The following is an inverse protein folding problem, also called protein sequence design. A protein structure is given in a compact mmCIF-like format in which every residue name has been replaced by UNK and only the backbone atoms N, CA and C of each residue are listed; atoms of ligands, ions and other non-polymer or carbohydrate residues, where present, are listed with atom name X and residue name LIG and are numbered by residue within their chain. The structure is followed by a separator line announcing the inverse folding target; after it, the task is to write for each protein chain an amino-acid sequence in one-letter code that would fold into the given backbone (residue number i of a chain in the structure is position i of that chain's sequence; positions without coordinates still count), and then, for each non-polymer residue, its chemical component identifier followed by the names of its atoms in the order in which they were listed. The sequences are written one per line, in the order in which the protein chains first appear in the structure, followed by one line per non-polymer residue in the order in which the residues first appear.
data_IF_548071465454
#
_entry.id   IF_548071465454
#
_cell.length_a   1.000
_cell.length_b   1.000
_cell.length_c   1.000
_cell.angle_alpha   90.00
_cell.angle_beta   90.00
_cell.angle_gamma   90.00
#
_symmetry.space_group_name_H-M   'P 1'
#
loop_
_entity.id
_entity.type
_entity.pdbx_description
1 polymer ?
#
# COMPACT_ATOMS: atom_id res chain seq x y z
N UNK A 1 -103.79 -27.17 -33.94
CA UNK A 1 -104.12 -26.91 -32.60
C UNK A 1 -103.69 -26.06 -31.69
N UNK A 2 -104.48 -25.02 -31.29
CA UNK A 2 -103.63 -24.25 -29.87
C UNK A 2 -103.79 -24.76 -28.65
N UNK A 3 -102.78 -24.67 -27.56
CA UNK A 3 -102.78 -22.85 -27.43
C UNK A 3 -101.62 -22.60 -26.20
N UNK A 4 -101.67 -22.18 -25.96
CA UNK A 4 -100.75 -21.04 -24.70
C UNK A 4 -99.39 -20.98 -24.14
N UNK A 5 -98.87 -19.47 -24.19
CA UNK A 5 -98.23 -18.63 -22.86
C UNK A 5 -98.22 -19.20 -21.45
N UNK A 6 -97.62 -19.28 -20.59
CA UNK A 6 -95.84 -18.37 -20.43
C UNK A 6 -95.63 -19.16 -19.61
N UNK A 7 -93.74 -18.06 -19.73
CA UNK A 7 -92.37 -17.98 -18.36
C UNK A 7 -91.46 -16.97 -19.17
N UNK A 8 -90.95 -16.06 -18.82
CA UNK A 8 -89.57 -15.49 -19.21
C UNK A 8 -88.96 -16.35 -17.57
N UNK A 9 -87.37 -16.38 -18.14
CA UNK A 9 -86.44 -16.03 -17.27
C UNK A 9 -84.99 -15.85 -17.88
N UNK A 10 -85.21 -14.67 -17.39
CA UNK A 10 -83.39 -14.29 -17.28
C UNK A 10 -82.30 -14.27 -17.80
N UNK A 11 -81.55 -13.56 -18.74
CA UNK A 11 -79.97 -13.52 -18.81
C UNK A 11 -79.27 -13.73 -17.77
N UNK A 12 -77.99 -14.78 -18.78
CA UNK A 12 -76.80 -15.16 -17.97
C UNK A 12 -76.27 -14.27 -17.57
N UNK A 13 -75.89 -13.99 -16.12
CA UNK A 13 -74.84 -13.63 -15.52
C UNK A 13 -73.21 -13.40 -16.80
N UNK A 14 -73.05 -12.51 -16.07
CA UNK A 14 -71.41 -12.22 -16.27
C UNK A 14 -71.11 -13.06 -14.85
N UNK A 15 -69.84 -13.84 -15.55
CA UNK A 15 -68.72 -14.29 -14.57
C UNK A 15 -67.80 -14.08 -14.61
N UNK A 16 -67.88 -12.94 -13.63
CA UNK A 16 -66.50 -12.43 -13.45
C UNK A 16 -65.34 -13.12 -12.62
N UNK A 17 -64.40 -13.41 -13.37
CA UNK A 17 -63.09 -14.14 -12.59
C UNK A 17 -62.62 -13.35 -11.70
N UNK A 18 -62.87 -13.19 -10.65
CA UNK A 18 -62.17 -12.69 -9.62
C UNK A 18 -61.16 -13.43 -9.11
N UNK A 19 -59.77 -13.34 -9.43
CA UNK A 19 -58.80 -14.03 -9.57
C UNK A 19 -58.55 -13.92 -7.71
N UNK A 20 -58.08 -15.14 -7.40
CA UNK A 20 -58.24 -14.86 -5.51
C UNK A 20 -56.61 -14.24 -5.01
N UNK A 21 -56.79 -14.05 -3.98
CA UNK A 21 -55.39 -13.28 -3.73
C UNK A 21 -54.37 -14.22 -3.11
N UNK A 22 -54.52 -15.76 -3.69
CA UNK A 22 -53.57 -16.58 -3.08
C UNK A 22 -52.74 -16.70 -5.09
N UNK A 23 -53.71 -16.09 -6.01
CA UNK A 23 -53.10 -16.37 -7.15
C UNK A 23 -52.33 -15.48 -7.65
N UNK A 24 -52.93 -13.67 -6.81
CA UNK A 24 -52.23 -12.87 -7.42
C UNK A 24 -50.73 -13.03 -6.31
N UNK A 25 -50.54 -13.19 -5.46
CA UNK A 25 -49.51 -12.68 -4.82
C UNK A 25 -48.46 -13.95 -5.19
N UNK A 26 -48.64 -15.18 -5.55
CA UNK A 26 -47.79 -16.15 -6.26
C UNK A 26 -46.94 -15.67 -7.57
N UNK A 27 -48.28 -14.70 -8.41
CA UNK A 27 -47.54 -14.10 -9.56
C UNK A 27 -46.73 -12.82 -9.64
N UNK A 28 -46.56 -12.56 -8.25
CA UNK A 28 -46.16 -10.90 -7.83
C UNK A 28 -44.72 -11.59 -7.16
N UNK A 29 -44.71 -12.90 -6.65
CA UNK A 29 -43.41 -13.72 -6.20
C UNK A 29 -42.51 -13.94 -7.14
N UNK A 30 -42.96 -14.30 -8.42
CA UNK A 30 -42.51 -14.84 -9.84
C UNK A 30 -41.90 -14.36 -10.31
N UNK A 31 -42.75 -12.94 -10.30
CA UNK A 31 -42.48 -11.67 -11.20
C UNK A 31 -40.61 -10.92 -10.62
N UNK A 32 -40.73 -11.04 -9.78
CA UNK A 32 -39.58 -10.44 -8.66
C UNK A 32 -38.60 -11.17 -8.71
N UNK A 33 -38.84 -12.54 -8.41
CA UNK A 33 -37.57 -13.84 -9.14
C UNK A 33 -37.00 -13.32 -10.09
N UNK A 34 -37.89 -13.18 -10.91
CA UNK A 34 -37.53 -12.80 -12.72
C UNK A 34 -36.68 -11.47 -12.48
N UNK A 35 -37.21 -11.00 -11.99
CA UNK A 35 -36.57 -9.70 -12.49
C UNK A 35 -35.18 -9.56 -11.48
N UNK A 36 -35.03 -10.18 -10.30
CA UNK A 36 -33.66 -10.67 -9.83
C UNK A 36 -32.51 -11.21 -10.43
N UNK A 37 -33.16 -12.25 -11.38
CA UNK A 37 -32.47 -13.08 -12.21
C UNK A 37 -31.74 -12.31 -13.43
N UNK A 38 -32.51 -11.13 -14.05
CA UNK A 38 -32.26 -9.99 -14.86
C UNK A 38 -31.22 -9.73 -14.28
N UNK A 39 -31.14 -9.15 -13.38
CA UNK A 39 -30.27 -7.96 -12.56
C UNK A 39 -29.33 -8.79 -12.71
N UNK A 40 -29.22 -9.75 -12.26
CA UNK A 40 -28.28 -10.98 -11.83
C UNK A 40 -27.05 -11.42 -13.16
N UNK A 41 -28.11 -11.65 -14.02
CA UNK A 41 -27.32 -11.85 -15.58
C UNK A 41 -26.54 -10.94 -16.21
N UNK A 42 -27.54 -9.41 -16.00
CA UNK A 42 -27.12 -8.02 -16.35
C UNK A 42 -25.11 -7.41 -15.47
N UNK A 43 -25.45 -7.93 -14.24
CA UNK A 43 -24.50 -7.50 -13.52
C UNK A 43 -22.97 -8.98 -13.97
N UNK A 44 -23.27 -10.07 -14.11
CA UNK A 44 -22.18 -11.21 -14.48
C UNK A 44 -22.02 -10.88 -16.25
N UNK A 45 -22.73 -10.14 -17.09
CA UNK A 45 -22.53 -10.08 -18.38
C UNK A 45 -21.73 -8.45 -18.05
N UNK A 46 -21.85 -7.63 -17.32
CA UNK A 46 -20.90 -6.56 -17.16
C UNK A 46 -19.80 -7.37 -16.38
N UNK A 47 -19.61 -7.75 -15.55
CA UNK A 47 -18.49 -8.20 -15.10
C UNK A 47 -17.98 -9.29 -16.03
N UNK A 48 -18.32 -10.06 -16.68
CA UNK A 48 -17.40 -11.12 -17.55
C UNK A 48 -16.03 -10.65 -18.30
N UNK A 49 -16.31 -9.03 -18.91
CA UNK A 49 -15.23 -8.42 -19.69
C UNK A 49 -14.27 -8.26 -18.64
N UNK A 50 -14.36 -7.80 -17.72
CA UNK A 50 -13.81 -7.09 -16.63
C UNK A 50 -12.98 -8.57 -16.08
N UNK A 51 -13.75 -9.71 -15.43
CA UNK A 51 -13.18 -10.62 -15.03
C UNK A 51 -12.31 -11.54 -15.99
N UNK A 52 -12.19 -11.56 -17.34
CA UNK A 52 -11.83 -12.23 -18.87
C UNK A 52 -10.35 -11.29 -18.43
N UNK A 53 -10.15 -9.74 -18.59
CA UNK A 53 -9.05 -8.99 -18.55
C UNK A 53 -8.08 -9.45 -17.37
N UNK A 54 -8.44 -9.18 -16.00
CA UNK A 54 -7.71 -9.55 -15.09
C UNK A 54 -6.92 -11.28 -14.95
N UNK A 55 -7.94 -12.11 -15.94
CA UNK A 55 -7.43 -13.64 -16.11
C UNK A 55 -6.56 -13.44 -16.73
N UNK A 56 -6.83 -12.67 -18.21
CA UNK A 56 -5.53 -12.65 -19.22
C UNK A 56 -4.52 -11.70 -18.49
N UNK A 57 -4.29 -10.82 -17.74
CA UNK A 57 -2.93 -10.44 -17.12
C UNK A 57 -2.86 -11.39 -16.05
N UNK A 58 -3.40 -11.68 -15.58
CA UNK A 58 -2.63 -12.82 -14.62
C UNK A 58 -2.50 -14.26 -15.61
N UNK A 59 -2.57 -14.68 -16.69
CA UNK A 59 -2.02 -15.78 -17.04
C UNK A 59 -0.50 -15.94 -16.96
N UNK A 60 0.05 -14.74 -17.32
CA UNK A 60 1.80 -14.91 -17.39
C UNK A 60 2.38 -14.95 -16.32
N UNK A 61 1.93 -14.43 -14.81
CA UNK A 61 2.06 -14.90 -13.62
C UNK A 61 1.54 -15.69 -13.46
N UNK A 62 0.61 -16.85 -13.47
CA UNK A 62 -0.18 -17.97 -13.01
C UNK A 62 0.99 -19.49 -13.87
N UNK A 63 1.76 -18.79 -15.10
CA UNK A 63 2.27 -19.92 -15.63
C UNK A 63 3.67 -19.75 -14.85
N UNK A 64 4.20 -18.39 -14.22
CA UNK A 64 5.36 -18.36 -14.21
C UNK A 64 5.79 -19.18 -12.85
N UNK A 65 4.79 -18.87 -12.15
CA UNK A 65 4.50 -19.50 -10.52
C UNK A 65 4.36 -20.78 -10.88
N UNK A 66 3.65 -21.40 -12.05
CA UNK A 66 3.54 -22.85 -11.98
C UNK A 66 4.76 -23.64 -12.72
N UNK A 67 5.39 -22.77 -13.39
CA UNK A 67 6.39 -23.14 -13.80
C UNK A 67 7.85 -22.99 -13.24
N UNK A 68 7.53 -22.40 -11.61
CA UNK A 68 8.70 -22.38 -10.78
C UNK A 68 9.08 -23.69 -9.72
N UNK A 69 10.67 -23.36 -10.30
CA UNK A 69 11.05 -24.77 -9.78
C UNK A 69 11.12 -25.84 -8.84
N UNK A 70 10.73 -24.64 -8.08
CA UNK A 70 10.56 -25.31 -6.32
C UNK A 70 8.63 -25.82 -6.47
N UNK A 71 7.57 -25.33 -7.37
CA UNK A 71 6.16 -25.55 -7.58
C UNK A 71 6.19 -26.97 -8.61
N UNK A 72 7.50 -26.84 -9.43
CA UNK A 72 7.43 -27.96 -10.05
C UNK A 72 8.02 -29.37 -9.88
N UNK A 73 8.88 -29.29 -8.88
CA UNK A 73 9.55 -30.48 -7.60
C UNK A 73 8.30 -30.99 -6.98
N UNK A 74 7.54 -30.10 -6.49
CA UNK A 74 6.36 -30.34 -5.77
C UNK A 74 5.71 -31.38 -6.52
N UNK A 75 5.18 -30.66 -7.19
CA UNK A 75 3.92 -31.36 -8.57
C UNK A 75 4.17 -32.68 -9.23
N UNK A 76 5.93 -32.38 -9.28
CA UNK A 76 6.53 -33.87 -9.65
C UNK A 76 6.33 -35.29 -8.75
N UNK A 77 6.77 -34.52 -6.83
CA UNK A 77 6.69 -35.24 -6.39
C UNK A 77 4.97 -36.15 -5.93
N UNK A 78 4.10 -34.68 -6.14
CA UNK A 78 2.60 -35.09 -5.44
C UNK A 78 1.79 -35.78 -6.70
N UNK A 79 1.95 -35.48 -8.15
CA UNK A 79 1.50 -36.48 -8.75
C UNK A 79 1.21 -37.90 -8.95
N UNK A 80 2.17 -38.95 -8.67
CA UNK A 80 1.80 -40.12 -8.48
C UNK A 80 1.07 -40.69 -7.35
N UNK A 81 0.70 -39.74 -5.93
CA UNK A 81 -0.04 -39.84 -4.91
C UNK A 81 -1.30 -39.53 -5.21
N UNK A 82 -1.68 -38.28 -6.28
CA UNK A 82 -2.94 -37.86 -6.81
C UNK A 82 -3.58 -39.10 -7.39
N UNK A 83 -2.80 -39.62 -8.47
CA UNK A 83 -2.82 -40.34 -9.53
C UNK A 83 -3.38 -41.91 -8.71
N UNK A 84 -2.63 -42.29 -7.75
CA UNK A 84 -3.18 -43.73 -7.03
C UNK A 84 -4.98 -43.13 -5.95
N UNK A 85 -4.91 -41.96 -5.64
CA UNK A 85 -6.16 -41.72 -5.10
C UNK A 85 -7.59 -41.71 -5.83
N UNK A 86 -7.10 -40.97 -7.23
CA UNK A 86 -7.88 -40.83 -8.27
C UNK A 86 -8.58 -42.66 -8.78
N UNK A 87 -7.48 -43.24 -8.72
CA UNK A 87 -8.03 -44.74 -9.32
C UNK A 87 -8.58 -45.68 -8.14
N UNK A 88 -8.82 -44.85 -7.22
CA UNK A 88 -9.66 -45.58 -5.80
C UNK A 88 -10.98 -45.08 -5.51
N UNK A 89 -11.36 -44.22 -6.67
CA UNK A 89 -12.65 -43.55 -6.38
C UNK A 89 -13.49 -44.14 -7.72
N UNK A 90 -14.57 -44.63 -6.92
CA UNK A 90 -15.65 -45.31 -7.30
C UNK A 90 -16.44 -44.01 -8.54
N UNK A 91 -16.43 -45.44 -9.60
CA UNK A 91 -17.33 -44.70 -11.32
C UNK A 91 -17.84 -43.65 -10.71
N UNK A 92 -18.91 -43.35 -10.12
CA UNK A 92 -19.83 -42.75 -10.00
C UNK A 92 -19.18 -40.96 -9.96
N UNK A 93 -17.97 -41.05 -8.95
CA UNK A 93 -18.06 -40.07 -8.64
C UNK A 93 -17.04 -38.72 -9.58
N UNK A 94 -15.74 -40.16 -10.70
CA UNK A 94 -15.56 -39.87 -11.79
C UNK A 94 -16.37 -38.84 -12.43
N UNK A 95 -17.66 -39.81 -13.44
CA UNK A 95 -18.37 -39.38 -13.69
C UNK A 95 -19.00 -37.58 -13.37
N UNK A 96 -19.39 -37.42 -11.96
CA UNK A 96 -19.85 -35.83 -11.25
C UNK A 96 -18.88 -35.19 -11.38
N UNK A 97 -17.84 -35.54 -11.71
CA UNK A 97 -16.46 -34.40 -11.65
C UNK A 97 -16.32 -34.19 -13.18
N UNK A 98 -16.77 -34.93 -14.08
CA UNK A 98 -16.43 -34.61 -15.45
C UNK A 98 -17.56 -33.65 -16.01
N UNK A 99 -18.79 -33.43 -15.54
CA UNK A 99 -19.74 -33.03 -16.14
C UNK A 99 -20.11 -30.99 -15.08
N UNK A 100 -19.61 -31.53 -13.89
CA UNK A 100 -19.57 -30.14 -13.00
C UNK A 100 -18.10 -29.16 -13.46
N UNK A 101 -17.61 -29.80 -14.44
CA UNK A 101 -16.25 -28.62 -14.70
C UNK A 101 -15.97 -27.94 -15.61
N UNK A 102 -16.83 -28.11 -16.62
CA UNK A 102 -17.35 -26.98 -17.32
C UNK A 102 -18.23 -25.98 -16.73
N UNK A 103 -19.11 -25.86 -15.97
CA UNK A 103 -19.59 -24.96 -15.92
C UNK A 103 -19.54 -24.28 -14.03
N UNK A 104 -18.49 -24.19 -13.35
CA UNK A 104 -17.98 -23.40 -12.22
C UNK A 104 -16.52 -23.18 -12.46
N UNK A 105 -16.63 -22.78 -12.90
CA UNK A 105 -15.71 -21.84 -12.88
C UNK A 105 -15.01 -20.70 -12.30
N UNK A 106 -14.39 -20.47 -10.74
CA UNK A 106 -13.84 -20.09 -9.79
C UNK A 106 -14.73 -20.33 -8.64
N UNK A 107 -13.92 -20.08 -7.33
CA UNK A 107 -14.09 -20.53 -6.24
C UNK A 107 -14.55 -21.79 -6.16
N UNK A 108 -13.37 -23.02 -5.55
CA UNK A 108 -13.11 -24.12 -4.86
C UNK A 108 -11.68 -24.41 -4.66
N UNK A 109 -10.39 -23.68 -4.61
CA UNK A 109 -9.21 -24.28 -4.22
C UNK A 109 -8.58 -23.10 -2.99
N UNK A 110 -9.14 -23.11 -1.57
CA UNK A 110 -8.76 -22.34 -0.72
C UNK A 110 -9.10 -22.77 0.14
N UNK A 111 -9.69 -23.55 0.81
CA UNK A 111 -10.74 -24.01 2.55
C UNK A 111 -10.39 -25.67 2.64
N UNK A 112 -9.41 -25.57 2.43
CA UNK A 112 -8.73 -27.24 3.03
C UNK A 112 -7.43 -27.55 3.56
N UNK A 113 -6.92 -26.88 4.33
CA UNK A 113 -5.68 -27.43 5.00
C UNK A 113 -5.77 -26.59 6.21
N UNK A 114 -6.46 -26.61 7.14
CA UNK A 114 -6.69 -26.55 8.58
C UNK A 114 -6.38 -28.13 9.31
N UNK A 115 -5.58 -28.66 9.51
CA UNK A 115 -4.94 -29.61 10.60
C UNK A 115 -4.08 -30.57 10.33
N UNK A 116 -3.23 -30.72 11.24
CA UNK A 116 -1.59 -31.18 11.85
C UNK A 116 -0.92 -30.54 11.35
N UNK A 117 -0.19 -30.01 12.92
CA UNK A 117 1.07 -29.92 13.04
C UNK A 117 1.05 -30.35 14.68
N UNK A 118 1.16 -31.85 15.03
CA UNK A 118 1.50 -32.66 15.99
C UNK A 118 2.81 -33.21 15.72
N UNK A 119 3.35 -32.88 16.65
CA UNK A 119 4.39 -34.04 17.05
C UNK A 119 5.62 -34.40 16.41
N UNK A 120 7.05 -34.23 16.68
CA UNK A 120 7.77 -34.97 16.76
C UNK A 120 8.86 -35.63 15.62
N UNK A 121 10.63 -35.45 15.62
CA UNK A 121 11.22 -35.21 16.90
C UNK A 121 12.35 -34.70 16.20
N UNK A 122 13.29 -33.57 16.71
CA UNK A 122 14.53 -34.66 17.50
C UNK A 122 15.32 -33.68 18.71
N UNK A 123 15.18 -35.10 19.61
CA UNK A 123 16.17 -34.03 21.07
C UNK A 123 17.90 -33.44 20.53
N UNK A 124 18.30 -32.55 21.37
CA UNK A 124 18.69 -32.50 22.10
C UNK A 124 19.64 -32.69 23.15
N UNK A 125 20.69 -32.50 23.94
CA UNK A 125 20.57 -31.19 24.85
C UNK A 125 21.77 -30.45 24.66
N UNK A 126 22.11 -28.96 25.17
CA UNK A 126 22.77 -29.13 25.95
C UNK A 126 23.01 -27.41 26.74
N UNK A 127 22.48 -26.76 27.85
CA UNK A 127 22.49 -25.33 28.51
C UNK A 127 23.25 -25.57 29.40
N UNK A 128 24.38 -24.61 30.09
CA UNK A 128 24.13 -23.15 30.02
C UNK A 128 25.16 -22.14 30.22
N UNK A 129 25.07 -21.20 29.44
CA UNK A 129 26.04 -19.81 29.69
C UNK A 129 26.22 -20.02 31.54
N UNK A 130 27.40 -19.12 31.74
CA UNK A 130 27.92 -18.82 33.21
C UNK A 130 27.68 -17.43 33.34
N UNK A 131 27.35 -17.14 34.79
CA UNK A 131 27.13 -15.79 35.06
C UNK A 131 28.12 -15.44 36.16
N UNK A 132 28.71 -14.90 36.10
CA UNK A 132 29.47 -14.12 37.19
C UNK A 132 30.71 -14.21 37.82
N UNK A 133 31.61 -13.24 37.63
CA UNK A 133 32.54 -13.12 38.74
C UNK A 133 33.60 -11.60 38.27
N UNK A 134 33.78 -10.78 40.00
CA UNK A 134 34.86 -10.08 39.92
C UNK A 134 34.93 -8.72 39.55
N UNK A 135 34.02 -8.04 39.87
CA UNK A 135 34.53 -7.16 41.44
C UNK A 135 35.61 -6.03 41.25
N UNK A 136 35.09 -4.68 41.30
CA UNK A 136 35.90 -3.66 42.58
C UNK A 136 37.51 -3.99 42.21
N UNK A 137 37.84 -2.60 41.91
CA UNK A 137 39.02 -2.10 42.50
C UNK A 137 39.15 -0.82 41.96
N UNK A 138 39.12 0.14 43.15
CA UNK A 138 39.71 1.33 43.53
C UNK A 138 41.13 1.74 44.11
N UNK A 139 41.87 2.35 43.24
CA UNK A 139 43.28 2.56 43.52
C UNK A 139 43.47 4.23 42.57
N UNK A 140 44.25 5.20 43.28
CA UNK A 140 44.11 6.20 43.82
C UNK A 140 44.78 7.47 42.51
N UNK A 141 44.41 8.96 42.84
CA UNK A 141 44.71 10.14 41.99
C UNK A 141 46.11 10.14 42.78
N UNK A 142 47.18 10.67 41.56
CA UNK A 142 48.12 10.96 42.02
C UNK A 142 48.39 12.59 41.39
N UNK A 143 47.98 13.38 42.67
CA UNK A 143 48.59 14.87 42.21
C UNK A 143 50.04 14.95 42.01
N UNK A 144 50.15 14.99 40.32
CA UNK A 144 51.40 16.04 40.25
C UNK A 144 51.45 17.27 39.55
N UNK A 145 51.63 17.97 39.97
CA UNK A 145 51.23 19.30 39.75
C UNK A 145 52.06 19.84 38.29
N UNK A 146 51.74 20.72 37.63
CA UNK A 146 51.54 21.50 36.46
C UNK A 146 53.02 21.99 35.84
N UNK A 147 53.62 21.46 34.80
CA UNK A 147 54.76 21.77 34.31
C UNK A 147 54.62 23.48 34.02
N UNK A 148 55.61 24.10 34.06
CA UNK A 148 55.65 25.55 33.78
C UNK A 148 54.24 26.28 32.92
N UNK A 149 54.90 25.21 32.21
CA UNK A 149 53.89 25.77 30.58
C UNK A 149 52.48 25.71 30.59
N UNK A 150 52.14 24.67 31.65
CA UNK A 150 50.62 25.32 31.87
C UNK A 150 50.11 25.95 32.40
N UNK A 151 51.17 26.54 33.34
CA UNK A 151 50.77 27.46 34.08
C UNK A 151 50.73 29.02 33.52
N UNK A 152 51.52 28.92 32.34
CA UNK A 152 51.16 30.34 31.59
C UNK A 152 50.12 30.49 30.52
N UNK A 153 49.47 29.01 29.90
CA UNK A 153 48.21 28.78 29.63
C UNK A 153 46.99 28.90 30.22
N UNK A 154 47.18 28.98 31.46
CA UNK A 154 46.31 29.33 32.89
C UNK A 154 46.00 30.49 33.07
N UNK A 155 47.47 31.40 33.12
CA UNK A 155 46.85 32.66 32.80
C UNK A 155 46.79 33.91 31.51
N UNK A 156 46.98 32.90 30.47
CA UNK A 156 46.36 33.77 29.48
C UNK A 156 45.04 33.39 29.25
N UNK A 157 44.06 32.49 29.53
CA UNK A 157 42.84 31.73 29.77
C UNK A 157 42.14 33.03 31.03
N UNK A 158 43.02 33.12 31.60
CA UNK A 158 42.30 33.81 33.04
C UNK A 158 42.28 35.29 32.38
N UNK A 159 42.69 36.05 31.97
CA UNK A 159 43.01 37.06 31.07
C UNK A 159 41.78 37.59 29.78
N UNK A 160 41.59 35.97 28.91
CA UNK A 160 40.39 36.41 28.29
C UNK A 160 39.12 36.14 28.87
N UNK A 161 39.08 35.49 30.34
CA UNK A 161 37.60 35.76 30.66
C UNK A 161 36.97 37.04 31.64
N UNK A 162 38.37 37.65 31.51
CA UNK A 162 37.20 39.42 31.91
C UNK A 162 36.84 40.24 30.78
N UNK A 163 37.10 39.89 29.79
CA UNK A 163 36.16 40.63 28.97
C UNK A 163 34.26 40.39 28.82
N UNK A 164 33.85 41.80 29.29
CA UNK A 164 31.97 41.60 29.48
C UNK A 164 31.84 40.17 27.76
N UNK A 165 30.80 39.64 27.69
CA UNK A 165 30.59 38.91 26.64
C UNK A 165 29.81 40.25 25.80
N UNK A 166 30.27 39.66 24.50
CA UNK A 166 29.23 41.06 23.46
C UNK A 166 27.83 40.36 23.78
N UNK A 167 26.93 41.43 23.79
CA UNK A 167 25.44 41.32 24.28
C UNK A 167 25.10 40.20 23.53
N UNK A 168 24.28 39.24 24.13
CA UNK A 168 23.35 37.81 22.97
C UNK A 168 23.52 38.20 21.75
N UNK A 169 23.88 37.99 20.72
CA UNK A 169 23.28 38.53 19.24
C UNK A 169 22.40 37.19 19.02
N UNK A 170 21.26 37.88 20.07
CA UNK A 170 19.88 36.58 19.22
C UNK A 170 20.16 36.83 17.74
N UNK A 171 19.93 34.76 17.36
CA UNK A 171 19.83 34.99 16.31
C UNK A 171 18.77 34.92 15.47
N UNK A 172 19.07 36.45 14.67
CA UNK A 172 17.66 36.84 13.99
C UNK A 172 17.95 35.93 13.16
N UNK A 173 16.28 35.42 13.48
CA UNK A 173 16.03 34.47 12.39
C UNK A 173 16.03 34.82 11.02
N UNK A 174 16.74 33.93 10.29
CA UNK A 174 16.92 34.13 9.18
C UNK A 174 16.11 34.89 8.13
N UNK A 175 15.84 35.65 7.96
CA UNK A 175 14.49 36.06 6.94
C UNK A 175 14.27 35.32 5.88
N UNK A 176 13.05 34.91 6.29
CA UNK A 176 12.26 33.44 4.96
C UNK A 176 12.85 33.69 3.94
N UNK A 177 13.81 32.40 3.65
CA UNK A 177 14.31 32.50 1.99
C UNK A 177 13.63 32.45 1.07
N UNK A 178 13.53 33.53 0.19
CA UNK A 178 12.53 33.86 -0.77
C UNK A 178 11.72 32.19 -1.35
N UNK A 179 10.83 31.99 -1.33
CA UNK A 179 9.88 30.82 -2.25
C UNK A 179 11.19 30.83 -3.89
N UNK A 180 11.28 29.34 -4.18
CA UNK A 180 12.25 28.90 -4.87
C UNK A 180 11.20 29.53 -6.23
N UNK A 181 11.30 29.95 -7.92
CA UNK A 181 10.17 30.19 -8.50
C UNK A 181 9.62 28.97 -9.24
N UNK A 182 8.30 29.15 -9.62
CA UNK A 182 8.00 28.06 -10.05
C UNK A 182 8.41 27.69 -11.23
N UNK A 183 8.44 26.42 -11.99
CA UNK A 183 8.76 25.87 -13.27
C UNK A 183 7.69 25.11 -14.00
N UNK A 184 7.75 24.41 -15.24
CA UNK A 184 7.48 23.37 -15.72
C UNK A 184 7.56 21.85 -14.87
N UNK A 185 6.54 21.09 -14.96
CA UNK A 185 6.37 19.83 -14.44
C UNK A 185 7.73 19.05 -14.45
N UNK A 186 8.00 18.42 -13.59
CA UNK A 186 9.23 17.38 -13.50
C UNK A 186 8.84 16.18 -13.26
N UNK A 187 9.33 15.44 -14.44
CA UNK A 187 8.92 13.79 -14.66
C UNK A 187 9.88 12.82 -13.44
N UNK A 188 9.08 11.82 -12.92
CA UNK A 188 9.79 10.80 -12.21
C UNK A 188 8.87 9.61 -12.29
N UNK A 189 9.77 8.39 -11.34
CA UNK A 189 8.96 7.60 -11.06
C UNK A 189 8.69 6.75 -9.81
N UNK A 190 7.73 5.66 -9.57
CA UNK A 190 8.45 4.95 -8.09
C UNK A 190 8.15 3.81 -8.54
N UNK A 191 8.88 2.74 -7.85
CA UNK A 191 9.30 1.47 -7.96
C UNK A 191 9.56 1.30 -6.73
N UNK A 192 9.27 -0.31 -6.66
CA UNK A 192 9.37 -1.63 -6.13
C UNK A 192 9.80 -2.52 -6.16
N UNK A 193 9.91 -3.65 -5.19
CA UNK A 193 10.70 -5.05 -5.04
C UNK A 193 10.07 -5.64 -7.21
N UNK A 194 8.98 -5.19 -7.51
CA UNK A 194 7.77 -5.63 -8.09
C UNK A 194 9.14 -5.19 -9.61
N UNK A 195 9.57 -3.97 -9.86
CA UNK A 195 10.46 -3.38 -10.84
C UNK A 195 12.01 -4.40 -10.90
N UNK A 196 11.97 -5.00 -9.85
CA UNK A 196 13.61 -5.95 -10.12
C UNK A 196 14.88 -5.02 -10.24
N UNK A 197 15.65 -5.55 -11.08
CA UNK A 197 17.01 -4.73 -11.24
C UNK A 197 16.47 -3.55 -12.06
N UNK A 198 16.73 -2.31 -11.65
CA UNK A 198 16.52 -1.13 -12.24
C UNK A 198 18.24 -0.44 -13.16
N UNK A 199 18.87 -0.30 -14.01
CA UNK A 199 19.39 0.38 -14.94
C UNK A 199 19.60 2.27 -14.66
N UNK A 200 19.90 2.51 -13.86
CA UNK A 200 19.28 3.97 -13.12
C UNK A 200 19.85 5.13 -14.07
N UNK A 201 20.94 5.01 -14.85
CA UNK A 201 21.48 5.75 -15.82
C UNK A 201 20.62 5.73 -17.10
N UNK A 202 19.92 4.80 -17.67
CA UNK A 202 18.75 4.66 -18.72
C UNK A 202 17.58 5.46 -18.19
N UNK A 203 17.11 5.28 -16.90
CA UNK A 203 16.03 6.41 -16.41
C UNK A 203 16.53 7.32 -16.32
N UNK A 204 17.64 8.14 -15.94
CA UNK A 204 18.04 9.35 -16.23
C UNK A 204 18.33 10.10 -17.26
N UNK A 205 18.58 9.11 -18.07
CA UNK A 205 18.86 9.45 -19.53
C UNK A 205 17.15 9.47 -20.21
N UNK A 206 16.43 8.78 -19.92
CA UNK A 206 14.58 8.86 -20.49
C UNK A 206 14.45 10.25 -19.72
N UNK A 207 15.15 11.22 -19.01
CA UNK A 207 14.69 12.43 -18.64
C UNK A 207 14.10 12.55 -17.06
N UNK A 208 13.67 11.74 -16.37
CA UNK A 208 13.50 11.35 -14.88
C UNK A 208 14.66 11.62 -14.28
N UNK A 209 13.64 12.63 -13.18
CA UNK A 209 14.91 13.73 -12.21
C UNK A 209 14.69 13.34 -10.68
N UNK A 210 13.34 12.59 -10.18
CA UNK A 210 13.03 11.97 -9.13
C UNK A 210 12.25 10.88 -8.90
N UNK A 211 12.77 9.98 -8.04
CA UNK A 211 11.96 8.32 -7.22
C UNK A 211 11.75 8.41 -6.50
N UNK A 212 10.20 8.12 -6.16
CA UNK A 212 9.86 7.29 -4.86
C UNK A 212 10.30 5.53 -4.33
N UNK A 213 11.19 5.05 -3.60
CA UNK A 213 11.27 3.69 -3.36
C UNK A 213 10.49 3.31 -2.57
N UNK A 214 9.81 2.31 -2.52
CA UNK A 214 9.08 1.14 -1.57
C UNK A 214 10.16 1.11 -0.69
N UNK A 215 9.84 1.32 1.17
CA UNK A 215 11.13 0.70 2.07
C UNK A 215 10.52 -0.38 2.80
N UNK A 216 9.39 -0.12 2.78
CA UNK A 216 8.60 -1.04 4.47
C UNK A 216 7.01 -0.99 3.62
N UNK A 217 6.88 -2.23 3.86
CA UNK A 217 5.05 -2.60 4.14
C UNK A 217 4.44 -3.41 5.17
N UNK A 218 3.87 -2.40 6.30
CA UNK A 218 3.53 -2.72 7.53
C UNK A 218 4.64 -2.63 7.99
N UNK A 219 4.87 -3.69 9.35
CA UNK A 219 6.30 -3.69 10.11
C UNK A 219 7.04 -5.42 9.70
N UNK A 220 6.28 -6.34 8.87
CA UNK A 220 6.67 -7.53 7.98
C UNK A 220 7.67 -7.26 7.36
N UNK A 221 7.48 -6.25 6.14
CA UNK A 221 7.84 -6.11 5.05
C UNK A 221 8.87 -5.23 4.89
N UNK A 222 10.18 -5.70 4.17
CA UNK A 222 11.31 -4.61 3.79
C UNK A 222 11.62 -4.94 2.30
N UNK A 223 11.90 -4.06 1.41
CA UNK A 223 12.09 -3.98 0.33
C UNK A 223 13.30 -4.27 -0.19
N UNK A 224 13.70 -5.64 -0.19
CA UNK A 224 14.92 -6.51 -0.54
C UNK A 224 15.84 -5.75 -1.84
N UNK A 225 15.22 -4.78 -2.12
CA UNK A 225 15.83 -4.49 -3.30
C UNK A 225 16.35 -2.63 -2.68
N UNK A 226 15.56 -2.17 -1.86
CA UNK A 226 15.80 -0.59 -1.91
C UNK A 226 17.04 0.02 -1.38
N UNK A 227 17.99 -0.64 -0.96
CA UNK A 227 19.14 0.46 -1.19
C UNK A 227 19.98 0.32 -1.79
N UNK A 228 19.94 -1.09 -2.89
CA UNK A 228 20.41 -1.01 -4.77
C UNK A 228 19.30 0.45 -5.16
N UNK A 229 17.63 0.24 -4.78
CA UNK A 229 17.13 1.25 -5.80
C UNK A 229 17.16 2.26 -5.58
N UNK A 230 17.38 2.85 -4.07
CA UNK A 230 17.43 3.95 -3.36
C UNK A 230 18.87 4.74 -4.00
N UNK A 231 19.74 4.17 -3.46
CA UNK A 231 21.24 4.77 -3.45
C UNK A 231 21.54 4.93 -5.08
N UNK A 232 20.53 3.69 -5.56
CA UNK A 232 21.11 3.56 -7.82
C UNK A 232 20.64 4.80 -8.16
N UNK A 233 19.29 5.50 -7.74
CA UNK A 233 18.66 6.60 -8.27
C UNK A 233 19.61 8.14 -7.74
N UNK A 234 20.04 8.22 -6.26
CA UNK A 234 20.90 9.40 -6.33
C UNK A 234 22.04 9.61 -7.00
N UNK A 235 22.89 8.19 -7.31
CA UNK A 235 23.87 8.35 -7.97
C UNK A 235 24.15 8.35 -9.32
N UNK A 236 22.84 8.26 -10.20
CA UNK A 236 22.38 8.43 -11.74
C UNK A 236 22.10 9.98 -11.86
N UNK A 237 21.64 10.27 -10.77
CA UNK A 237 21.64 11.96 -10.33
C UNK A 237 20.15 12.29 -10.28
N UNK A 238 19.44 11.67 -9.69
CA UNK A 238 17.79 11.20 -9.13
C UNK A 238 18.02 12.30 -7.75
N UNK A 239 16.54 12.62 -7.44
CA UNK A 239 16.07 13.00 -6.02
C UNK A 239 15.61 11.87 -5.84
N UNK A 240 15.87 11.39 -4.91
CA UNK A 240 15.34 9.95 -4.34
C UNK A 240 13.96 9.90 -2.48
N UNK A 241 13.19 9.53 -2.97
CA UNK A 241 12.22 9.71 -1.70
C UNK A 241 12.28 7.87 -1.31
N UNK A 242 11.84 7.69 0.25
CA UNK A 242 11.82 6.72 0.54
C UNK A 242 10.02 6.61 1.02
N UNK A 243 9.07 5.54 0.43
CA UNK A 243 7.80 5.65 0.91
C UNK A 243 7.19 4.15 1.73
N UNK A 244 6.60 4.39 3.13
CA UNK A 244 5.76 3.44 3.48
C UNK A 244 4.14 2.88 2.76
N UNK A 245 4.24 1.96 2.99
CA UNK A 245 2.85 1.08 2.64
C UNK A 245 2.23 0.76 3.98
N UNK A 246 1.02 1.46 4.31
CA UNK A 246 0.37 1.86 5.45
C UNK A 246 -0.40 0.48 5.45
N UNK A 247 -0.34 -0.06 6.92
CA UNK A 247 -0.97 -1.11 7.42
C UNK A 247 -1.93 -1.01 8.37
N UNK A 248 -2.70 -0.15 8.27
CA UNK A 248 -3.11 0.92 9.88
C UNK A 248 -4.00 -0.56 10.59
N UNK A 249 -4.14 -1.23 10.22
CA UNK A 249 -4.83 -2.59 11.14
C UNK A 249 -3.51 -4.01 11.82
N UNK A 250 -2.83 -3.10 10.87
CA UNK A 250 -1.81 -4.70 11.45
C UNK A 250 -1.01 -4.34 13.07
N UNK A 251 -0.34 -3.27 12.77
CA UNK A 251 0.31 -2.56 14.20
C UNK A 251 -0.13 -1.23 14.14
N UNK A 252 0.87 -0.70 15.54
CA UNK A 252 0.45 0.70 15.51
C UNK A 252 0.98 1.53 14.74
N UNK A 253 0.99 2.80 14.66
CA UNK A 253 1.37 4.15 13.96
C UNK A 253 2.86 4.61 14.14
N UNK A 254 3.04 4.25 15.43
CA UNK A 254 4.60 4.56 15.97
C UNK A 254 5.75 3.38 15.29
N UNK A 255 4.87 2.47 15.66
CA UNK A 255 5.86 0.91 15.19
C UNK A 255 5.87 0.95 13.63
N UNK A 256 5.20 1.50 12.94
CA UNK A 256 5.41 1.52 11.28
C UNK A 256 6.01 2.52 10.99
N UNK A 257 6.17 4.19 11.40
CA UNK A 257 6.43 5.31 11.25
C UNK A 257 8.14 4.78 11.81
N UNK A 258 8.88 4.74 12.99
CA UNK A 258 9.61 3.92 13.74
C UNK A 258 10.34 2.91 12.38
N UNK A 259 9.85 2.01 12.32
CA UNK A 259 10.48 0.63 11.27
C UNK A 259 10.32 1.36 9.47
N UNK A 260 9.67 1.92 9.25
CA UNK A 260 9.91 2.76 8.17
C UNK A 260 11.21 3.56 7.93
N UNK A 261 11.47 4.78 9.04
CA UNK A 261 12.76 5.26 9.37
C UNK A 261 13.74 4.98 9.50
N UNK A 262 13.52 3.98 9.79
CA UNK A 262 15.04 2.79 10.61
C UNK A 262 15.76 2.02 8.84
N UNK A 263 14.39 1.68 8.10
CA UNK A 263 14.67 1.24 6.83
C UNK A 263 15.26 2.59 5.84
N UNK A 264 14.73 3.87 5.71
CA UNK A 264 14.43 4.73 5.06
C UNK A 264 16.35 5.21 5.08
N UNK A 265 16.40 5.66 6.28
CA UNK A 265 17.49 5.68 6.34
C UNK A 265 17.59 7.23 6.05
N UNK A 266 16.84 8.51 6.45
CA UNK A 266 16.48 9.79 5.61
C UNK A 266 17.88 10.86 6.08
N UNK A 267 18.19 11.44 5.06
CA UNK A 267 19.37 12.29 5.09
C UNK A 267 18.85 13.95 4.49
N UNK A 268 18.92 14.76 5.26
CA UNK A 268 19.02 15.82 4.66
C UNK A 268 20.08 17.13 3.74
N UNK A 269 20.33 15.89 2.60
CA UNK A 269 21.85 16.01 2.05
C UNK A 269 21.06 16.88 0.46
N UNK A 270 20.19 17.45 0.56
CA UNK A 270 19.58 17.89 -0.72
C UNK A 270 19.08 17.32 -2.29
N UNK A 271 18.63 15.85 -1.89
CA UNK A 271 18.54 14.98 -2.90
C UNK A 271 18.06 14.10 -2.25
N UNK A 272 17.07 13.82 -1.02
CA UNK A 272 16.56 13.11 -0.63
C UNK A 272 15.15 13.83 -0.30
N UNK A 273 14.17 13.21 -0.68
CA UNK A 273 12.46 13.73 -0.48
C UNK A 273 12.15 13.50 0.73
N UNK A 274 11.78 14.28 1.51
CA UNK A 274 10.39 13.97 2.67
C UNK A 274 10.00 12.65 2.76
N UNK A 275 10.24 11.82 3.46
CA UNK A 275 9.18 10.69 3.51
C UNK A 275 8.07 10.63 3.12
N UNK A 276 7.71 9.08 2.34
CA UNK A 276 5.80 9.64 2.20
C UNK A 276 4.96 8.13 2.77
N UNK A 277 4.56 8.32 3.17
CA UNK A 277 3.07 7.53 3.58
C UNK A 277 1.73 7.31 2.53
N UNK A 278 2.47 6.08 2.16
CA UNK A 278 1.22 5.43 1.12
C UNK A 278 -0.04 5.49 2.11
N UNK A 279 -1.27 5.69 1.34
CA UNK A 279 -2.60 5.37 2.01
C UNK A 279 -3.52 4.97 0.80
N UNK A 280 -3.83 3.56 0.97
CA UNK A 280 -4.44 3.32 -0.13
C UNK A 280 -5.47 1.92 0.41
N UNK A 281 -5.81 1.51 -0.45
CA UNK A 281 -6.84 0.06 0.59
C UNK A 281 -6.37 -1.25 0.65
N UNK A 282 -6.67 -1.71 1.40
CA UNK A 282 -5.53 -3.12 1.46
C UNK A 282 -5.91 -4.03 0.33
N UNK A 283 -5.16 -4.33 -0.20
CA UNK A 283 -4.88 -4.90 -1.51
C UNK A 283 -5.40 -6.40 -1.87
N UNK A 284 -5.66 -6.93 -0.35
CA UNK A 284 -5.88 -8.47 -0.33
C UNK A 284 -7.18 -8.38 0.07
N UNK A 285 -7.99 -7.16 0.82
CA UNK A 285 -9.52 -7.47 1.30
C UNK A 285 -10.26 -6.24 0.80
N UNK A 286 -9.74 -5.71 0.18
CA UNK A 286 -10.19 -3.99 -0.29
C UNK A 286 -10.51 -3.40 1.06
N UNK A 287 -11.05 -1.85 0.89
CA UNK A 287 -11.82 -1.02 1.97
C UNK A 287 -10.75 -0.50 2.61
N UNK A 288 -11.47 0.03 4.15
CA UNK A 288 -10.10 0.77 5.32
C UNK A 288 -9.58 -0.07 6.06
N UNK A 289 -9.18 -1.07 6.23
CA UNK A 289 -8.78 -1.90 7.23
C UNK A 289 -9.46 -2.09 8.39
N UNK A 290 -10.42 -2.22 7.96
CA UNK A 290 -11.96 -2.28 8.93
C UNK A 290 -11.73 -1.30 10.14
N UNK A 291 -11.15 -0.31 9.69
CA UNK A 291 -11.19 0.87 10.86
C UNK A 291 -12.31 2.25 10.68
N UNK A 292 -12.83 3.07 11.57
CA UNK A 292 -13.49 4.36 11.58
C UNK A 292 -12.63 4.99 10.47
N UNK A 293 -13.17 6.10 10.04
CA UNK A 293 -12.47 7.70 9.95
C UNK A 293 -11.85 8.05 10.37
N UNK A 294 -12.31 8.04 12.00
CA UNK A 294 -11.74 8.70 12.97
C UNK A 294 -10.43 8.06 13.76
N UNK A 295 -10.59 6.72 13.54
CA UNK A 295 -9.35 5.96 13.91
C UNK A 295 -8.14 5.87 12.93
N UNK A 296 -8.60 5.91 11.54
CA UNK A 296 -7.72 6.53 10.30
C UNK A 296 -7.27 7.58 10.19
N UNK A 297 -7.81 9.13 10.67
CA UNK A 297 -7.18 10.24 11.53
C UNK A 297 -6.12 10.38 12.20
N UNK A 298 -6.37 9.09 13.80
CA UNK A 298 -5.64 9.28 14.43
C UNK A 298 -4.01 8.48 14.22
N UNK A 299 -4.69 7.36 13.55
CA UNK A 299 -3.64 6.59 12.94
C UNK A 299 -2.90 7.22 12.12
N UNK A 300 -3.02 8.14 11.13
CA UNK A 300 -2.31 8.79 10.03
C UNK A 300 -1.44 9.67 11.42
N UNK A 301 -2.44 10.34 11.38
CA UNK A 301 -1.87 11.50 12.29
C UNK A 301 -0.75 11.30 13.23
N UNK A 302 -0.37 10.16 14.02
CA UNK A 302 0.31 9.78 15.21
C UNK A 302 1.93 9.33 13.93
N UNK A 303 1.50 8.61 13.09
CA UNK A 303 2.51 8.30 11.89
C UNK A 303 3.00 9.38 11.35
N UNK A 304 2.77 10.72 11.32
CA UNK A 304 2.83 11.48 10.23
C UNK A 304 3.97 12.68 11.80
N UNK A 305 3.43 12.52 13.09
CA UNK A 305 3.93 13.50 14.16
C UNK A 305 5.26 12.64 13.99
N UNK A 306 5.17 11.37 13.91
CA UNK A 306 6.55 10.23 14.31
C UNK A 306 7.57 10.66 13.20
N UNK A 307 7.27 10.64 12.00
CA UNK A 307 8.19 11.38 10.77
C UNK A 307 8.58 12.85 10.84
N UNK A 308 7.90 13.95 11.18
CA UNK A 308 8.67 14.91 11.41
C UNK A 308 9.38 15.01 12.65
N UNK A 309 9.17 14.44 13.95
CA UNK A 309 10.06 14.71 15.02
C UNK A 309 11.09 14.15 14.71
N UNK A 310 11.27 13.07 13.96
CA UNK A 310 12.47 12.38 13.37
C UNK A 310 13.59 12.95 12.19
N UNK A 311 12.87 13.51 11.34
CA UNK A 311 13.53 14.02 10.06
C UNK A 311 13.09 15.43 9.90
N UNK A 312 12.23 16.39 10.94
CA UNK A 312 12.21 17.60 10.53
C UNK A 312 11.20 18.01 9.94
N UNK A 313 10.84 16.79 8.71
CA UNK A 313 10.05 17.65 7.61
C UNK A 313 8.15 16.74 7.77
N UNK A 314 7.51 17.74 7.01
CA UNK A 314 6.10 16.66 6.90
C UNK A 314 6.54 16.05 5.75
N UNK A 315 5.49 15.00 6.06
CA UNK A 315 5.44 13.54 5.56
C UNK A 315 4.64 13.75 4.07
N UNK A 316 5.27 13.01 3.11
CA UNK A 316 4.19 13.55 1.42
C UNK A 316 3.18 12.65 1.72
N UNK A 317 1.72 12.61 1.76
CA UNK A 317 0.55 11.75 1.76
C UNK A 317 0.67 11.34 0.15
N UNK A 318 0.70 9.73 -0.15
CA UNK A 318 -0.06 9.19 -0.94
C UNK A 318 -1.21 8.88 -0.70
N UNK A 319 -2.44 8.95 -2.16
CA UNK A 319 -3.52 8.48 -2.03
C UNK A 319 -4.23 8.52 -3.34
N UNK A 320 -5.17 7.88 -3.42
CA UNK A 320 -6.10 8.04 -4.39
C UNK A 320 -7.53 8.84 -4.00
N UNK A 321 -8.56 9.31 -4.94
CA UNK A 321 -9.49 10.28 -4.34
C UNK A 321 -10.58 9.03 -3.52
N UNK A 322 -10.85 7.97 -4.02
CA UNK A 322 -11.36 6.85 -3.49
C UNK A 322 -11.27 6.66 -1.86
N UNK A 323 -10.06 6.79 -1.77
CA UNK A 323 -9.59 6.12 -0.23
C UNK A 323 -9.73 7.83 0.60
N UNK A 324 -9.45 8.68 -0.03
CA UNK A 324 -9.53 9.90 0.54
C UNK A 324 -10.80 10.05 1.35
N UNK A 325 -12.07 10.44 -0.17
CA UNK A 325 -13.54 10.33 0.46
C UNK A 325 -14.04 9.14 1.22
N UNK A 326 -13.54 7.92 0.96
CA UNK A 326 -14.16 6.74 1.69
C UNK A 326 -13.70 6.40 2.99
N UNK A 327 -12.19 6.24 3.73
CA UNK A 327 -11.49 6.19 4.36
C UNK A 327 -11.27 7.29 4.95
N UNK A 328 -10.61 8.40 4.72
CA UNK A 328 -10.71 9.51 5.55
C UNK A 328 -11.51 10.58 5.54
N UNK A 329 -12.88 10.12 5.28
CA UNK A 329 -13.97 11.14 5.27
C UNK A 329 -13.68 12.39 4.98
N UNK A 330 -13.25 12.49 3.68
CA UNK A 330 -12.80 13.98 2.70
C UNK A 330 -12.10 14.76 4.18
N UNK A 331 -11.45 14.66 4.73
CA UNK A 331 -11.03 15.29 6.04
C UNK A 331 -9.97 16.68 5.30
N UNK A 332 -10.07 17.79 6.06
CA UNK A 332 -9.22 19.14 6.01
C UNK A 332 -8.05 18.95 7.03
N UNK A 333 -7.99 17.64 7.43
CA UNK A 333 -6.41 18.15 8.73
C UNK A 333 -5.54 17.94 8.85
N UNK A 334 -5.00 17.26 7.22
CA UNK A 334 -3.84 17.49 6.81
C UNK A 334 -3.61 18.06 5.45
N UNK A 335 -4.34 19.45 5.21
CA UNK A 335 -4.09 20.21 4.59
C UNK A 335 -2.59 20.78 4.98
N UNK A 336 -1.80 20.75 5.63
CA UNK A 336 -0.35 21.15 5.37
C UNK A 336 0.70 19.98 5.18
N UNK A 337 0.10 18.90 5.02
CA UNK A 337 1.01 18.04 4.27
C UNK A 337 0.63 17.79 2.44
N UNK A 338 2.38 17.44 1.83
CA UNK A 338 2.00 17.71 0.22
C UNK A 338 1.49 16.17 -0.33
N UNK A 339 0.51 16.64 -0.91
CA UNK A 339 -0.05 15.52 -1.99
C UNK A 339 0.52 14.86 -2.85
N UNK A 340 0.86 13.41 -3.48
CA UNK A 340 0.92 12.64 -4.35
C UNK A 340 -0.10 11.77 -4.19
N UNK A 341 -1.03 12.42 -5.36
CA UNK A 341 -2.14 11.86 -6.08
C UNK A 341 -1.83 11.02 -6.86
N UNK A 342 -2.78 9.50 -6.46
CA UNK A 342 -2.95 8.71 -7.54
C UNK A 342 -4.57 8.99 -8.34
N UNK A 343 -3.96 9.14 -9.65
CA UNK A 343 -5.29 9.08 -10.59
C UNK A 343 -5.13 9.11 -12.01
N UNK A 344 -5.56 7.84 -12.52
CA UNK A 344 -4.80 7.53 -14.02
C UNK A 344 -5.88 7.86 -15.10
N UNK A 345 -5.59 7.81 -16.14
CA UNK A 345 -6.08 8.00 -17.57
C UNK A 345 -6.89 9.23 -17.72
N UNK A 346 -6.50 10.61 -17.05
CA UNK A 346 -7.50 12.12 -16.84
C UNK A 346 -6.05 12.97 -17.09
N UNK A 347 -6.96 14.13 -18.20
CA UNK A 347 -6.07 14.84 -18.56
C UNK A 347 -5.80 16.00 -17.29
N UNK A 348 -6.65 16.18 -15.79
CA UNK A 348 -6.37 16.82 -15.24
C UNK A 348 -6.97 15.74 -13.87
N UNK A 349 -6.31 15.61 -12.58
CA UNK A 349 -6.88 14.52 -11.46
C UNK A 349 -7.70 16.14 -10.22
N UNK A 350 -8.51 15.11 -9.96
CA UNK A 350 -9.36 15.86 -9.28
C UNK A 350 -9.12 15.54 -7.59
N UNK A 351 -8.34 16.63 -7.12
CA UNK A 351 -7.39 17.33 -5.94
C UNK A 351 -9.11 16.76 -4.92
N UNK A 352 -8.73 15.56 -4.00
CA UNK A 352 -9.71 15.43 -2.62
C UNK A 352 -9.93 16.68 -2.00
N UNK A 353 -10.96 16.70 -1.41
CA UNK A 353 -10.90 18.05 -0.60
C UNK A 353 -9.87 17.72 1.39
N UNK A 354 -9.90 18.63 1.66
CA UNK A 354 -8.51 19.13 2.19
C UNK A 354 -7.19 19.02 2.33
N UNK A 355 -7.03 18.98 0.68
CA UNK A 355 -5.94 19.91 -0.11
C UNK A 355 -6.13 20.29 -1.18
N UNK A 356 -4.86 21.85 -1.06
CA UNK A 356 -5.06 23.13 -1.87
C UNK A 356 -4.47 22.84 -3.59
N UNK A 357 -4.30 21.51 -3.68
CA UNK A 357 -3.28 21.64 -4.65
C UNK A 357 -2.57 19.84 -4.30
N UNK A 358 -2.58 19.32 -5.16
CA UNK A 358 -1.48 18.09 -5.66
C UNK A 358 -0.04 18.15 -5.99
N UNK A 359 1.18 18.12 -4.90
CA UNK A 359 1.97 18.20 -5.35
C UNK A 359 3.13 17.44 -6.31
N UNK A 360 2.68 16.31 -6.11
CA UNK A 360 3.11 14.81 -7.29
C UNK A 360 1.58 13.85 -7.60
N UNK A 361 1.97 14.20 -8.93
CA UNK A 361 0.71 13.06 -9.50
C UNK A 361 1.05 11.81 -10.31
N UNK A 362 1.02 10.85 -9.63
CA UNK A 362 0.68 9.40 -10.51
C UNK A 362 0.10 9.26 -11.38
N UNK A 363 0.16 9.21 -12.47
CA UNK A 363 -1.16 9.25 -14.01
C UNK A 363 -0.89 8.26 -14.84
N UNK A 364 -0.12 7.02 -14.37
CA UNK A 364 -0.15 5.81 -15.25
C UNK A 364 0.20 4.93 -14.02
N UNK A 365 0.37 3.53 -14.11
CA UNK A 365 0.58 2.51 -14.30
C UNK A 365 1.09 1.87 -14.88
N UNK A 366 1.00 2.03 -16.14
CA UNK A 366 1.11 1.19 -17.59
C UNK A 366 2.35 1.86 -18.56
N UNK A 367 3.04 2.81 -17.82
CA UNK A 367 4.10 3.69 -18.05
C UNK A 367 5.27 2.64 -18.89
N UNK A 368 6.20 2.88 -19.83
CA UNK A 368 7.38 2.26 -20.23
C UNK A 368 8.90 3.46 -20.15
N UNK A 369 9.81 2.99 -19.20
CA UNK A 369 11.21 3.83 -19.11
C UNK A 369 12.01 2.81 -19.31
N UNK A 370 12.77 3.45 -19.85
CA UNK A 370 14.75 2.92 -19.95
C UNK A 370 15.00 2.72 -19.14
N UNK A 371 15.39 1.47 -18.94
CA UNK A 371 16.23 0.82 -18.13
C UNK A 371 15.35 -0.25 -16.47
N UNK A 372 13.93 0.37 -17.02
CA UNK A 372 12.67 -0.95 -16.27
C UNK A 372 12.26 -1.60 -17.17
N UNK A 373 12.44 -3.44 -16.76
CA UNK A 373 11.74 -4.05 -17.48
C UNK A 373 10.47 -4.12 -17.33
N UNK A 374 9.45 -3.81 -18.14
CA UNK A 374 7.81 -3.97 -18.06
C UNK A 374 7.02 -2.77 -17.58
N UNK A 375 5.87 -3.14 -16.72
CA UNK A 375 4.98 -1.25 -16.72
C UNK A 375 5.72 -0.94 -15.40
N UNK A 376 5.72 0.97 -15.18
CA UNK A 376 6.41 0.91 -14.42
C UNK A 376 5.36 2.49 -13.72
N UNK A 377 5.10 2.99 -12.88
CA UNK A 377 4.49 3.77 -12.01
C UNK A 377 5.09 5.24 -12.78
N UNK A 378 4.27 6.14 -13.38
CA UNK A 378 4.66 7.60 -13.63
C UNK A 378 4.36 8.41 -13.30
N UNK A 379 5.02 9.30 -12.95
CA UNK A 379 4.69 10.66 -11.94
C UNK A 379 5.23 11.87 -12.44
N UNK A 380 4.76 13.09 -12.35
CA UNK A 380 4.77 14.56 -12.26
C UNK A 380 5.14 14.82 -10.98
N UNK A 381 6.21 15.86 -11.09
CA UNK A 381 6.06 17.28 -9.82
C UNK A 381 5.94 18.36 -10.36
N UNK A 382 4.73 19.04 -9.71
CA UNK A 382 3.86 20.10 -10.20
C UNK A 382 5.14 21.33 -10.89
N UNK A 383 5.38 21.36 -9.50
CA UNK A 383 6.39 22.61 -9.08
C UNK A 383 7.48 23.46 -9.88
N UNK A 384 8.07 22.49 -10.94
CA UNK A 384 9.46 22.46 -11.07
C UNK A 384 10.87 22.24 -10.84
N UNK A 385 11.96 22.25 -11.37
CA UNK A 385 13.06 21.72 -10.90
C UNK A 385 13.36 22.45 -9.69
N UNK A 386 13.47 23.55 -9.15
CA UNK A 386 14.22 24.33 -7.97
C UNK A 386 13.59 24.33 -7.43
N UNK A 387 11.71 23.83 -6.77
CA UNK A 387 10.86 23.87 -6.06
C UNK A 387 11.39 22.06 -5.41
N UNK A 388 11.18 21.60 -6.68
CA UNK A 388 12.03 20.31 -6.11
C UNK A 388 13.02 19.76 -5.34
N UNK A 389 14.31 21.02 -6.02
CA UNK A 389 15.42 20.53 -5.07
C UNK A 389 15.12 21.45 -4.07
N UNK A 390 14.33 22.06 -3.70
CA UNK A 390 14.33 23.01 -2.62
C UNK A 390 13.68 22.22 -1.23
N UNK A 391 12.51 21.02 -1.61
CA UNK A 391 11.90 20.24 -1.06
C UNK A 391 12.78 18.90 -0.48
N UNK A 392 13.47 18.38 -1.08
CA UNK A 392 15.15 17.71 -0.61
C UNK A 392 15.86 18.23 0.30
N UNK A 393 16.01 19.58 0.48
CA UNK A 393 16.86 19.91 1.52
C UNK A 393 16.80 19.72 2.82
#
# INVERSE_FOLDING_TARGET
MNPETPDQPRTPENHDNASTPKQASTSAAHRADQALRTAADRVRAWLAPLVERVLRWLAPLLRRVQDAPVVRRFRERVAPHVAAVQDKLPEPVVRASRTRSMQAGAAVAAVGVVGLVIGTAVAGPSQPEVEEAAMAASIPEQQAAPAPEQQAALEQHATLQQQPPPPPVEPQAAAPEPEAPLGPPVEGIDVSNHNGPIDWSKVAADGKKFTFVLATDGTSFTNPRYSEQYHGAKDAGLIAGAYHFARPSSSSAEEQANRFLDVADYQSDGKTLPPVLDLEVDPNSGGCYGMSVDQMHQWTKTFNDKVKERTGKEPIIYANPSFWRECMGGTNTFDGHPLWLASYGVDSPSVPNGFSNWHFWQYTDEGSVAGINGSTDLNQFKEGMARLEKLAR
#
